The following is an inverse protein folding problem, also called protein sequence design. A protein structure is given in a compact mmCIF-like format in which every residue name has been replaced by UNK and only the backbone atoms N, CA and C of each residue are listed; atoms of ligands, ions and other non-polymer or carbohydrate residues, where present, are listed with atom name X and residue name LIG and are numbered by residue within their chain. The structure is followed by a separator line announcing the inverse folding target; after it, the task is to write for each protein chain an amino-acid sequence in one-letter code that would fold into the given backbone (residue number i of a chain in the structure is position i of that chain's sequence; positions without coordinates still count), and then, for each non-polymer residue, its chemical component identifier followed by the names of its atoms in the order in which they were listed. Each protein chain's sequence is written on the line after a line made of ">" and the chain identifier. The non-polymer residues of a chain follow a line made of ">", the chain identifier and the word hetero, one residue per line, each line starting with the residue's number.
data_IF_667356484370
#
_entry.id   IF_667356484370
#
_cell.length_a   1.000
_cell.length_b   1.000
_cell.length_c   1.000
_cell.angle_alpha   90.00
_cell.angle_beta   90.00
_cell.angle_gamma   90.00
#
_symmetry.space_group_name_H-M   'P 1'
#
loop_
_entity.id
_entity.type
_entity.pdbx_description
1 polymer ?
#
# COMPACT_ATOMS: atom_id res chain seq x y z
N UNK A 1 -55.57 12.98 -30.74
CA UNK A 1 -55.45 11.50 -29.36
C UNK A 1 -54.81 10.86 -29.16
N UNK A 2 -53.45 10.47 -28.64
CA UNK A 2 -52.67 9.36 -28.63
C UNK A 2 -51.65 9.47 -27.82
N UNK A 3 -51.39 9.53 -26.67
CA UNK A 3 -50.06 9.67 -25.80
C UNK A 3 -49.25 8.40 -26.11
N UNK A 4 -47.97 8.92 -26.08
CA UNK A 4 -47.32 7.97 -25.98
C UNK A 4 -46.41 8.12 -24.84
N UNK A 5 -46.76 7.33 -23.90
CA UNK A 5 -45.68 6.92 -22.89
C UNK A 5 -44.57 6.30 -22.97
N UNK A 6 -43.31 7.12 -23.31
CA UNK A 6 -42.07 6.60 -23.18
C UNK A 6 -41.86 6.51 -21.85
N UNK A 7 -41.55 5.13 -21.79
CA UNK A 7 -40.77 4.45 -20.71
C UNK A 7 -39.22 5.38 -20.93
N UNK A 8 -39.13 5.44 -20.10
CA UNK A 8 -37.27 5.59 -19.77
C UNK A 8 -37.12 4.63 -19.05
N UNK A 9 -36.26 3.19 -20.02
CA UNK A 9 -35.90 2.65 -18.98
C UNK A 9 -34.12 3.09 -18.07
N UNK A 10 -34.53 3.05 -17.11
CA UNK A 10 -33.11 3.22 -16.47
C UNK A 10 -32.41 1.84 -16.94
N UNK A 11 -31.32 2.25 -17.31
CA UNK A 11 -30.24 1.49 -17.77
C UNK A 11 -29.22 1.80 -16.73
N UNK A 12 -29.67 1.03 -15.45
CA UNK A 12 -28.34 0.96 -14.32
C UNK A 12 -27.17 0.12 -15.35
N UNK A 13 -26.68 1.55 -15.33
CA UNK A 13 -24.90 0.79 -15.72
C UNK A 13 -24.30 0.15 -14.75
N UNK A 14 -24.47 -1.01 -14.68
CA UNK A 14 -24.05 -2.34 -13.96
C UNK A 14 -22.30 -2.16 -14.16
N UNK A 15 -21.75 -1.49 -13.71
CA UNK A 15 -20.30 -1.37 -14.56
C UNK A 15 -19.35 -1.98 -13.24
N UNK A 16 -19.21 -3.29 -13.72
CA UNK A 16 -17.82 -3.91 -12.28
C UNK A 16 -17.04 -3.09 -11.51
N UNK A 17 -17.52 -2.75 -10.38
CA UNK A 17 -16.96 -2.23 -9.46
C UNK A 17 -14.83 -3.01 -9.42
N UNK A 18 -14.59 -1.77 -9.50
CA UNK A 18 -12.92 -1.70 -9.22
C UNK A 18 -12.52 -2.47 -8.57
N UNK A 19 -11.48 -3.65 -8.22
CA UNK A 19 -10.93 -4.50 -7.14
C UNK A 19 -9.86 -3.99 -6.60
N UNK A 20 -9.32 -3.93 -5.15
CA UNK A 20 -8.01 -3.73 -4.89
C UNK A 20 -7.48 -4.45 -4.05
N UNK A 21 -6.44 -5.24 -4.02
CA UNK A 21 -5.76 -5.97 -2.67
C UNK A 21 -4.87 -4.19 -1.77
N UNK A 22 -4.71 -4.40 -0.99
CA UNK A 22 -3.70 -3.45 0.09
C UNK A 22 -3.34 -4.53 1.19
N UNK A 23 -1.75 -5.16 0.72
CA UNK A 23 -1.56 -5.64 1.37
C UNK A 23 -0.95 -5.20 3.20
N UNK A 24 -0.89 -5.99 4.26
CA UNK A 24 -1.10 -5.58 5.47
C UNK A 24 -2.10 -4.43 5.68
N UNK A 25 -3.45 -4.61 5.50
CA UNK A 25 -4.51 -3.32 5.34
C UNK A 25 -5.21 -3.74 7.19
N UNK A 26 -4.60 -5.11 7.76
CA UNK A 26 -5.19 -4.98 8.89
C UNK A 26 -5.27 -3.62 10.03
N UNK A 27 -4.29 -3.02 9.69
CA UNK A 27 -3.98 -1.64 11.05
C UNK A 27 -3.11 -0.59 9.99
N UNK A 28 -3.18 0.45 10.66
CA UNK A 28 -1.96 1.73 10.44
C UNK A 28 -2.47 1.65 8.93
N UNK A 29 -1.13 2.09 8.47
CA UNK A 29 -1.65 2.64 6.69
C UNK A 29 -2.28 1.97 5.91
N UNK A 30 -2.13 1.14 6.13
CA UNK A 30 -2.71 -0.03 5.13
C UNK A 30 -3.98 -0.05 5.34
N UNK A 31 -4.45 0.32 6.59
CA UNK A 31 -6.04 -0.21 6.90
C UNK A 31 -6.89 1.54 6.58
N UNK A 32 -6.20 2.35 6.67
CA UNK A 32 -6.60 3.66 6.32
C UNK A 32 -6.53 3.75 4.86
N UNK A 33 -5.89 3.39 3.82
CA UNK A 33 -5.43 2.91 2.64
C UNK A 33 -7.02 2.51 2.00
N UNK A 34 -7.15 0.69 2.73
CA UNK A 34 -8.40 -0.21 2.47
C UNK A 34 -9.57 0.60 2.63
N UNK A 35 -9.54 1.33 4.10
CA UNK A 35 -11.34 2.18 4.12
C UNK A 35 -10.78 3.37 3.34
N UNK A 36 -10.37 4.28 2.81
CA UNK A 36 -10.24 4.94 1.50
C UNK A 36 -10.27 4.76 0.33
N UNK A 37 -9.97 3.71 -0.04
CA UNK A 37 -10.03 3.09 -1.08
C UNK A 37 -11.66 2.31 -1.54
N UNK A 38 -12.14 1.77 -0.79
CA UNK A 38 -13.74 1.07 -0.31
C UNK A 38 -14.48 2.69 -0.50
N UNK A 39 -14.20 3.75 -0.05
CA UNK A 39 -15.19 5.02 -0.03
C UNK A 39 -15.37 5.65 -1.35
N UNK A 40 -14.03 5.11 -1.94
CA UNK A 40 -14.10 5.68 -3.63
C UNK A 40 -14.60 4.51 -4.90
N UNK A 41 -15.52 3.50 -4.13
CA UNK A 41 -16.10 2.51 -4.81
C UNK A 41 -15.28 1.15 -5.13
N UNK A 42 -13.83 0.96 -4.72
CA UNK A 42 -13.28 -0.41 -4.59
C UNK A 42 -14.18 -1.43 -3.87
N UNK A 43 -13.96 -2.38 -4.59
CA UNK A 43 -14.41 -4.00 -3.75
C UNK A 43 -12.61 -4.26 -2.87
N UNK A 44 -12.49 -4.26 -1.76
CA UNK A 44 -11.10 -4.25 -1.49
C UNK A 44 -10.74 -5.17 -0.81
N UNK A 45 -10.04 -6.15 -0.94
CA UNK A 45 -9.41 -7.29 -0.52
C UNK A 45 -8.65 -6.65 0.71
N UNK A 46 -8.75 -6.89 2.20
CA UNK A 46 -7.76 -6.56 3.16
C UNK A 46 -7.13 -8.10 3.32
N UNK A 47 -5.97 -7.69 3.35
CA UNK A 47 -4.82 -8.67 3.55
C UNK A 47 -4.04 -8.47 5.25
N UNK A 48 -3.68 -9.80 5.80
CA UNK A 48 -3.21 -9.65 7.28
C UNK A 48 -2.03 -11.35 7.10
N UNK A 49 -1.34 -11.24 7.72
CA UNK A 49 0.14 -12.37 8.19
C UNK A 49 -0.77 -13.34 8.91
N UNK A 50 -1.17 -12.61 10.12
CA UNK A 50 -1.31 -13.53 11.40
C UNK A 50 -2.99 -13.08 12.26
N UNK A 51 -3.14 -11.60 12.15
CA UNK A 51 -3.87 -11.44 13.04
C UNK A 51 -5.20 -11.20 12.14
N UNK A 52 -5.92 -12.15 11.65
CA UNK A 52 -7.31 -12.38 11.31
C UNK A 52 -8.26 -11.08 11.61
N UNK A 53 -7.94 -10.95 13.12
CA UNK A 53 -9.19 -10.76 13.89
C UNK A 53 -9.07 -9.05 13.77
N UNK A 54 -7.94 -8.70 13.22
CA UNK A 54 -7.72 -7.02 13.34
C UNK A 54 -7.77 -6.64 11.63
N UNK A 55 -8.12 -7.94 11.08
CA UNK A 55 -8.68 -7.86 9.18
C UNK A 55 -9.98 -7.42 9.16
N UNK A 56 -10.50 -8.13 10.15
CA UNK A 56 -12.24 -8.72 10.09
C UNK A 56 -12.89 -7.34 10.64
N UNK A 57 -11.83 -6.50 11.59
CA UNK A 57 -12.34 -5.09 12.09
C UNK A 57 -12.12 -4.01 10.77
N UNK A 58 -10.89 -4.38 10.46
CA UNK A 58 -10.95 -3.23 9.02
C UNK A 58 -11.98 -3.55 7.86
N UNK A 59 -12.39 -4.93 7.72
CA UNK A 59 -13.31 -5.03 7.00
C UNK A 59 -14.63 -4.76 7.32
N UNK A 60 -15.32 -5.20 8.97
CA UNK A 60 -16.47 -4.23 9.45
C UNK A 60 -16.46 -2.32 9.22
N UNK A 61 -15.09 -2.19 9.81
CA UNK A 61 -15.41 -0.67 9.03
C UNK A 61 -15.55 -0.34 7.87
N UNK A 62 -15.32 -0.69 6.75
CA UNK A 62 -15.48 -0.91 5.50
C UNK A 62 -16.81 -1.33 5.00
N UNK A 63 -17.63 -1.98 5.17
CA UNK A 63 -19.13 -2.31 4.93
C UNK A 63 -19.99 -1.72 5.61
N UNK A 64 -19.48 -1.21 7.17
CA UNK A 64 -20.09 -0.25 7.97
C UNK A 64 -20.60 1.18 7.09
N UNK A 65 -19.47 1.12 6.35
CA UNK A 65 -19.55 2.61 5.34
C UNK A 65 -19.89 2.44 3.97
N UNK A 66 -20.66 1.22 3.83
CA UNK A 66 -21.11 0.61 2.25
C UNK A 66 -20.66 0.16 1.52
N UNK A 67 -19.38 0.01 1.89
CA UNK A 67 -18.17 -0.53 0.85
C UNK A 67 -18.33 -1.98 1.07
N UNK A 68 -17.30 -2.61 0.26
CA UNK A 68 -17.91 -4.27 0.42
C UNK A 68 -15.80 -5.05 0.23
N UNK A 69 -15.40 -6.12 0.79
CA UNK A 69 -14.33 -5.93 1.41
C UNK A 69 -14.44 -7.32 1.86
N UNK A 70 -13.44 -8.45 1.23
CA UNK A 70 -13.01 -9.35 1.78
C UNK A 70 -11.90 -9.72 2.18
N UNK A 71 -11.64 -11.14 2.83
CA UNK A 71 -10.22 -10.88 3.37
C UNK A 71 -9.40 -12.14 3.34
N UNK A 72 -7.66 -11.87 2.96
CA UNK A 72 -6.75 -13.04 2.52
C UNK A 72 -5.99 -12.59 3.29
N UNK A 73 -5.79 -14.37 3.89
CA UNK A 73 -4.76 -14.15 4.90
C UNK A 73 -2.83 -15.12 4.39
N UNK A 74 -2.00 -14.47 4.34
CA UNK A 74 -0.77 -15.06 4.14
C UNK A 74 0.20 -14.29 4.84
N UNK A 75 1.54 -14.87 5.32
CA UNK A 75 2.67 -14.34 5.92
C UNK A 75 3.64 -14.55 4.46
N UNK A 76 3.57 -13.36 4.03
CA UNK A 76 4.54 -12.75 2.95
C UNK A 76 5.95 -12.70 3.43
N UNK A 77 6.45 -13.01 4.77
CA UNK A 77 7.53 -13.17 4.57
C UNK A 77 7.97 -14.84 4.40
N UNK A 78 7.34 -15.74 3.62
CA UNK A 78 7.22 -17.29 3.59
C UNK A 78 6.85 -16.87 2.00
N UNK A 79 7.87 -17.24 1.05
CA UNK A 79 7.67 -17.10 -0.55
C UNK A 79 6.47 -18.01 -0.94
N UNK A 80 6.34 -19.95 -0.79
CA UNK A 80 4.99 -20.36 -0.73
C UNK A 80 3.79 -19.50 -0.38
N UNK A 81 3.71 -18.66 0.77
CA UNK A 81 2.20 -17.75 1.07
C UNK A 81 2.01 -16.71 -0.35
N UNK A 82 3.44 -16.16 -0.19
CA UNK A 82 3.25 -14.97 -1.26
C UNK A 82 2.73 -15.33 -2.69
N UNK A 83 3.41 -16.54 -3.07
CA UNK A 83 2.75 -17.43 -3.94
C UNK A 83 1.25 -17.61 -4.41
N UNK A 84 0.96 -18.60 -3.13
CA UNK A 84 -0.55 -18.51 -2.93
C UNK A 84 -1.46 -17.73 -2.92
N UNK A 85 -0.86 -16.42 -1.99
CA UNK A 85 -1.68 -15.51 -2.67
C UNK A 85 -1.95 -14.61 -3.64
N UNK A 86 -0.91 -14.27 -4.37
CA UNK A 86 -0.54 -14.24 -5.89
C UNK A 86 -1.93 -14.74 -6.71
N UNK A 87 -2.07 -16.00 -6.24
CA UNK A 87 -3.12 -17.23 -6.86
C UNK A 87 -4.47 -16.82 -6.59
N UNK A 88 -4.68 -16.49 -5.14
CA UNK A 88 -6.20 -16.20 -4.38
C UNK A 88 -6.82 -14.87 -4.20
N UNK A 89 -5.97 -13.66 -4.73
CA UNK A 89 -6.49 -12.90 -4.76
C UNK A 89 -6.88 -12.11 -6.34
N UNK A 90 -6.98 -12.82 -7.76
CA UNK A 90 -7.89 -13.25 -8.43
C UNK A 90 -7.05 -11.50 -9.01
N UNK A 91 -8.43 -11.35 -9.93
CA UNK A 91 -8.31 -9.99 -10.61
C UNK A 91 -7.65 -8.63 -9.99
N UNK A 92 -7.13 -8.13 -9.99
CA UNK A 92 -6.93 -6.59 -9.49
C UNK A 92 -7.16 -5.45 -10.32
N UNK A 93 -7.93 -4.42 -10.09
CA UNK A 93 -7.13 -3.23 -10.63
C UNK A 93 -6.50 -2.61 -10.27
N UNK A 94 -6.17 -2.32 -8.78
CA UNK A 94 -5.37 -1.75 -7.92
C UNK A 94 -4.84 -2.24 -7.18
N UNK A 95 -2.76 -2.29 -6.95
CA UNK A 95 -2.84 -3.47 -5.99
C UNK A 95 -1.77 -2.54 -5.36
N UNK A 96 -1.96 -2.16 -3.74
CA UNK A 96 -0.97 -1.34 -2.67
C UNK A 96 -0.37 -2.16 -1.47
N UNK A 97 1.40 -2.13 -2.32
CA UNK A 97 2.14 -3.09 -1.61
C UNK A 97 2.69 -2.19 -0.39
N UNK A 98 1.55 -2.44 0.54
CA UNK A 98 1.83 -1.88 2.25
C UNK A 98 2.74 -2.54 3.56
N UNK A 99 2.57 -4.37 2.93
CA UNK A 99 2.95 -5.06 4.00
C UNK A 99 4.38 -4.87 4.18
N UNK A 100 5.34 -5.25 5.19
CA UNK A 100 6.22 -4.53 5.30
C UNK A 100 6.75 -5.48 6.72
N UNK A 101 8.28 -6.20 6.84
CA UNK A 101 8.92 -6.41 8.24
C UNK A 101 10.13 -5.41 8.25
N UNK A 102 10.27 -4.97 9.27
CA UNK A 102 11.36 -4.21 10.05
C UNK A 102 11.67 -4.44 11.27
N UNK A 103 13.30 -5.53 10.90
CA UNK A 103 14.12 -5.44 12.33
C UNK A 103 15.09 -4.46 12.40
N UNK A 104 15.13 -3.97 13.38
CA UNK A 104 16.15 -2.87 13.91
C UNK A 104 17.11 -4.14 14.62
N UNK A 105 18.58 -3.76 14.29
CA UNK A 105 19.80 -5.09 14.74
C UNK A 105 21.00 -4.01 14.01
N UNK A 106 21.83 -3.70 14.71
CA UNK A 106 23.36 -3.35 14.33
C UNK A 106 23.83 -4.27 13.14
N UNK A 107 24.13 -3.67 12.22
CA UNK A 107 25.09 -4.52 10.94
C UNK A 107 26.06 -5.86 10.94
N UNK A 108 26.51 -5.48 12.37
CA UNK A 108 27.43 -6.78 12.61
C UNK A 108 26.97 -7.87 13.33
N UNK A 109 25.63 -8.00 13.49
CA UNK A 109 24.99 -8.80 14.30
C UNK A 109 23.71 -9.50 13.47
N UNK A 110 23.63 -8.90 12.24
CA UNK A 110 21.99 -8.95 10.80
C UNK A 110 22.30 -10.94 10.76
N UNK A 111 21.75 -11.28 10.61
CA UNK A 111 21.66 -12.90 10.48
C UNK A 111 21.41 -13.32 9.35
N UNK A 112 21.57 -13.97 8.30
CA UNK A 112 21.26 -14.90 6.83
C UNK A 112 19.56 -14.69 7.07
N UNK A 113 19.31 -15.34 7.50
CA UNK A 113 17.53 -15.56 7.92
C UNK A 113 16.83 -14.06 8.08
N UNK A 114 17.48 -13.26 8.86
CA UNK A 114 16.76 -12.07 9.10
C UNK A 114 16.50 -11.05 8.03
N UNK A 115 17.77 -10.96 7.01
CA UNK A 115 18.01 -10.30 5.76
C UNK A 115 17.21 -11.08 4.68
N UNK A 116 17.01 -12.27 4.73
CA UNK A 116 16.09 -12.97 3.92
C UNK A 116 14.84 -13.04 4.04
N UNK A 117 14.14 -12.42 5.44
CA UNK A 117 12.55 -12.47 5.56
C UNK A 117 12.25 -11.01 5.07
N UNK A 118 13.23 -9.86 5.54
CA UNK A 118 12.74 -8.79 5.29
C UNK A 118 12.95 -8.62 3.92
N UNK A 119 13.77 -9.43 3.11
CA UNK A 119 13.96 -9.14 1.81
C UNK A 119 12.65 -9.84 1.13
N UNK A 120 12.31 -10.73 1.59
CA UNK A 120 11.07 -12.23 0.98
C UNK A 120 9.43 -11.40 1.19
N UNK A 121 9.35 -10.93 2.41
CA UNK A 121 8.32 -9.48 2.91
C UNK A 121 8.19 -8.55 1.75
N UNK A 122 9.24 -7.29 1.80
CA UNK A 122 9.40 -6.22 1.32
C UNK A 122 9.72 -5.89 -0.02
N UNK A 123 10.13 -7.04 -0.88
CA UNK A 123 10.74 -7.30 -2.57
C UNK A 123 10.12 -8.40 -3.16
N UNK A 124 10.68 -9.65 -2.47
CA UNK A 124 9.93 -10.44 -3.20
C UNK A 124 8.64 -10.64 -3.55
N UNK A 125 7.89 -10.52 -2.23
CA UNK A 125 6.31 -10.93 -2.27
C UNK A 125 5.78 -9.79 -3.43
N UNK A 126 5.98 -8.39 -2.93
CA UNK A 126 5.79 -7.41 -3.72
C UNK A 126 5.78 -8.02 -5.64
N UNK A 127 7.07 -8.15 -6.00
CA UNK A 127 7.20 -8.46 -7.05
C UNK A 127 6.02 -9.83 -7.80
N UNK A 128 6.01 -10.90 -6.95
CA UNK A 128 5.64 -11.96 -7.31
C UNK A 128 3.77 -11.20 -7.33
N UNK A 129 3.48 -10.55 -6.48
CA UNK A 129 2.15 -9.87 -6.79
C UNK A 129 1.78 -9.08 -7.99
N UNK A 130 2.76 -8.37 -7.99
CA UNK A 130 2.75 -7.44 -9.21
C UNK A 130 2.86 -7.65 -10.33
N UNK A 131 3.33 -9.64 -10.93
CA UNK A 131 3.47 -10.26 -11.90
C UNK A 131 2.25 -10.81 -12.06
N UNK A 132 1.53 -10.94 -11.16
CA UNK A 132 0.05 -11.56 -10.59
C UNK A 132 -1.47 -10.67 -11.56
N UNK A 133 -0.92 -9.56 -10.89
CA UNK A 133 -1.91 -8.69 -11.15
C UNK A 133 -1.99 -7.96 -12.59
N UNK A 134 -0.39 -7.71 -13.17
CA UNK A 134 -0.64 -7.33 -14.32
C UNK A 134 -1.00 -7.84 -15.95
N UNK A 135 -1.50 -9.12 -15.84
CA UNK A 135 -1.92 -9.48 -16.94
C UNK A 135 -3.56 -9.07 -17.38
N UNK A 136 -4.15 -9.21 -16.15
CA UNK A 136 -5.61 -8.50 -15.85
C UNK A 136 -5.32 -6.84 -16.58
N UNK A 137 -4.53 -6.31 -15.44
CA UNK A 137 -4.10 -4.51 -15.68
C UNK A 137 -4.21 -4.66 -17.50
N UNK A 138 -3.24 -5.12 -17.93
CA UNK A 138 -2.77 -5.05 -19.58
C UNK A 138 -3.94 -5.41 -20.32
N UNK A 139 -4.95 -6.12 -20.19
CA UNK A 139 -5.90 -6.78 -20.78
C UNK A 139 -6.87 -5.42 -20.51
N UNK A 140 -7.62 -4.57 -19.49
CA UNK A 140 -7.84 -3.43 -19.31
C UNK A 140 -7.82 -2.28 -20.32
N UNK A 141 -6.19 -2.30 -20.24
CA UNK A 141 -5.51 -0.86 -20.24
C UNK A 141 -5.74 0.29 -19.29
N UNK A 142 -5.94 -0.20 -18.37
CA UNK A 142 -6.15 0.38 -16.89
C UNK A 142 -5.26 -0.55 -15.15
N UNK A 143 -4.60 -0.43 -14.81
CA UNK A 143 -4.08 -0.80 -14.02
C UNK A 143 -3.57 1.01 -12.60
N UNK A 144 -3.05 0.27 -11.28
CA UNK A 144 -2.50 1.17 -10.60
C UNK A 144 -2.54 0.47 -9.68
N UNK A 145 -0.42 0.28 -9.31
CA UNK A 145 0.21 -0.52 -8.52
C UNK A 145 0.86 1.04 -7.57
N UNK A 146 0.97 0.45 -6.46
CA UNK A 146 1.86 2.06 -5.33
C UNK A 146 2.19 0.87 -4.27
N UNK A 147 3.37 1.09 -4.24
CA UNK A 147 4.34 0.63 -2.86
C UNK A 147 3.98 1.56 -1.81
N UNK A 148 4.20 0.99 -1.02
CA UNK A 148 4.22 2.01 0.34
C UNK A 148 6.12 1.77 1.04
N UNK A 149 6.65 2.68 0.61
CA UNK A 149 8.72 2.81 0.62
C UNK A 149 8.70 3.64 2.31
N UNK A 150 9.49 4.30 2.37
CA UNK A 150 9.97 4.98 3.19
C UNK A 150 10.51 6.36 3.65
N UNK A 151 10.93 6.85 3.92
CA UNK A 151 11.86 8.07 3.82
C UNK A 151 13.10 7.38 4.08
N UNK A 152 13.30 6.12 4.48
CA UNK A 152 14.84 5.22 4.24
C UNK A 152 14.86 4.72 3.37
N UNK A 153 14.34 4.96 2.04
CA UNK A 153 15.00 4.73 1.13
C UNK A 153 15.99 6.18 0.37
N UNK A 154 15.85 7.35 1.02
CA UNK A 154 16.74 8.42 0.51
C UNK A 154 17.59 8.60 1.84
N UNK A 155 17.21 8.45 3.14
CA UNK A 155 17.90 8.84 4.69
C UNK A 155 17.82 7.57 5.33
N UNK A 156 18.86 6.54 5.16
CA UNK A 156 19.13 5.10 6.20
C UNK A 156 18.81 5.41 7.27
N UNK A 157 18.47 4.27 8.39
CA UNK A 157 18.55 4.62 9.52
C UNK A 157 19.95 3.65 9.97
N UNK A 158 20.82 3.83 10.71
CA UNK A 158 21.89 3.15 11.11
C UNK A 158 21.65 1.63 11.72
N UNK A 159 20.78 1.40 12.43
CA UNK A 159 19.92 -0.01 12.77
C UNK A 159 19.03 -0.73 11.82
N UNK A 160 18.85 -0.10 10.66
CA UNK A 160 17.77 -0.30 9.78
C UNK A 160 18.20 -1.18 7.91
N UNK A 161 19.90 -1.46 8.11
CA UNK A 161 19.89 -1.61 6.71
C UNK A 161 19.36 -2.68 6.00
N UNK A 162 18.88 -3.59 6.48
CA UNK A 162 17.99 -4.29 5.62
C UNK A 162 16.98 -4.02 5.10
N UNK A 163 16.20 -3.56 6.33
CA UNK A 163 14.57 -3.07 5.67
C UNK A 163 15.13 -1.42 4.78
N UNK A 164 16.09 -0.44 5.18
CA UNK A 164 16.35 0.72 4.42
C UNK A 164 16.88 0.55 2.65
N UNK A 165 17.45 -0.80 2.73
CA UNK A 165 17.74 -1.98 1.28
C UNK A 165 16.72 -1.61 0.50
N UNK A 166 15.94 -2.82 1.42
CA UNK A 166 14.61 -3.26 1.18
C UNK A 166 13.44 -2.43 0.23
N UNK A 167 13.58 -0.60 0.91
CA UNK A 167 12.88 0.32 0.40
C UNK A 167 13.90 0.93 -0.78
N UNK A 168 14.71 1.03 -0.48
CA UNK A 168 15.60 1.36 -1.96
C UNK A 168 15.31 0.36 -3.13
N UNK A 169 15.41 -0.83 -2.96
CA UNK A 169 15.09 -2.08 -3.84
C UNK A 169 13.57 -1.86 -4.25
N UNK A 170 12.42 -1.61 -3.57
CA UNK A 170 11.14 -1.17 -3.95
C UNK A 170 11.14 -0.17 -5.05
N UNK A 171 11.85 1.09 -4.20
CA UNK A 171 11.34 1.96 -5.35
C UNK A 171 12.21 2.05 -6.70
N UNK A 172 13.34 1.50 -6.93
CA UNK A 172 14.06 0.89 -8.10
C UNK A 172 13.15 0.37 -8.68
N UNK A 173 12.58 -0.86 -8.40
CA UNK A 173 11.28 -1.39 -8.83
C UNK A 173 10.43 -0.69 -9.47
N UNK A 174 9.32 0.15 -8.93
CA UNK A 174 9.06 0.88 -9.38
C UNK A 174 8.92 1.79 -10.43
N UNK A 175 10.25 2.42 -10.36
CA UNK A 175 10.61 3.22 -11.68
C UNK A 175 10.92 1.99 -12.60
N UNK A 176 11.41 0.86 -12.94
CA UNK A 176 11.79 0.12 -13.74
C UNK A 176 10.34 -0.23 -14.47
N UNK A 177 9.85 -0.94 -13.48
CA UNK A 177 7.89 -1.42 -13.56
C UNK A 177 7.31 -0.10 -14.36
N UNK A 178 7.32 1.28 -14.10
CA UNK A 178 6.61 2.30 -14.41
C UNK A 178 7.15 2.31 -15.57
N UNK A 179 8.39 2.50 -16.52
CA UNK A 179 9.01 2.42 -18.26
C UNK A 179 8.24 1.43 -18.74
N UNK A 180 8.11 0.07 -18.38
CA UNK A 180 7.57 -0.87 -19.07
C UNK A 180 6.10 -0.90 -18.95
N UNK A 181 5.11 -0.52 -18.16
CA UNK A 181 3.89 -0.68 -18.26
C UNK A 181 3.33 0.53 -18.29
N UNK A 182 3.48 1.69 -19.03
CA UNK A 182 3.31 3.43 -18.67
C UNK A 182 2.16 3.05 -20.48
N UNK A 183 2.63 2.17 -20.90
CA UNK A 183 2.08 2.04 -22.85
C UNK A 183 0.86 0.83 -22.78
N UNK A 184 0.49 0.73 -21.56
CA UNK A 184 -0.31 -0.41 -21.19
C UNK A 184 -1.80 0.28 -20.40
N UNK A 185 -1.32 1.90 -19.80
CA UNK A 185 -2.11 2.49 -18.93
C UNK A 185 -2.11 1.92 -18.09
N UNK A 186 -0.99 1.42 -17.06
CA UNK A 186 -0.85 0.88 -16.26
C UNK A 186 -0.03 2.07 -15.62
N UNK A 187 -0.29 2.66 -14.39
CA UNK A 187 1.11 3.74 -13.62
C UNK A 187 1.75 3.10 -12.64
N UNK A 188 2.83 2.97 -12.17
CA UNK A 188 3.51 2.33 -11.03
C UNK A 188 3.84 3.70 -9.90
N UNK A 189 3.67 3.44 -8.46
CA UNK A 189 4.24 4.70 -7.96
C UNK A 189 4.42 4.21 -6.62
N UNK A 190 5.43 5.33 -5.95
CA UNK A 190 5.66 4.71 -4.50
C UNK A 190 5.29 6.10 -3.25
N UNK A 191 5.15 5.33 -2.61
CA UNK A 191 4.65 6.40 -1.11
C UNK A 191 5.97 6.30 -0.31
N UNK A 192 6.37 6.97 -0.06
CA UNK A 192 7.34 7.23 1.08
C UNK A 192 7.27 8.11 2.21
N UNK A 193 6.45 7.26 3.50
CA UNK A 193 6.26 7.96 4.17
C UNK A 193 7.28 8.09 5.39
N UNK A 194 7.45 9.47 6.24
CA UNK A 194 8.03 9.42 7.02
C UNK A 194 7.99 9.04 8.66
N UNK A 195 7.52 9.67 9.81
CA UNK A 195 7.34 9.11 10.88
C UNK A 195 5.52 9.18 10.79
N UNK A 196 5.07 8.14 11.04
CA UNK A 196 3.61 8.32 10.86
C UNK A 196 3.09 7.06 11.97
N UNK A 197 1.69 8.16 13.42
CA UNK A 197 1.84 7.77 14.10
C UNK A 197 0.74 6.38 13.87
N UNK A 198 0.84 5.05 13.89
CA UNK A 198 1.08 3.84 14.12
C UNK A 198 1.27 2.83 14.96
N UNK A 199 0.64 1.74 15.34
CA UNK A 199 0.56 0.60 16.32
C UNK A 199 2.21 0.21 16.50
N UNK A 200 3.05 0.92 15.60
CA UNK A 200 4.51 -0.12 15.69
C UNK A 200 5.20 1.24 16.06
N UNK A 201 4.76 2.49 16.20
CA UNK A 201 5.56 3.47 16.95
C UNK A 201 4.81 3.93 18.07
N UNK A 202 3.99 3.58 18.43
CA UNK A 202 2.92 4.10 20.14
C UNK A 202 3.96 3.73 20.68
N UNK A 203 4.79 2.98 20.87
CA UNK A 203 5.63 2.45 22.57
C UNK A 203 6.85 3.29 21.95
N UNK A 204 7.38 3.42 21.20
CA UNK A 204 8.53 4.07 21.01
C UNK A 204 7.86 6.12 21.34
N UNK A 205 7.13 6.37 20.76
CA UNK A 205 6.60 7.45 21.01
C UNK A 205 5.89 7.85 22.49
N UNK A 206 5.40 6.54 23.37
CA UNK A 206 5.19 7.17 24.54
C UNK A 206 6.12 8.02 25.57
N UNK A 207 7.78 7.37 25.37
CA UNK A 207 8.48 7.98 25.96
C UNK A 207 8.70 9.55 25.44
N UNK A 208 8.18 10.36 26.35
CA UNK A 208 7.92 12.16 26.06
C UNK A 208 9.22 12.74 25.64
N UNK A 209 10.68 12.24 25.72
CA UNK A 209 11.67 13.26 25.88
C UNK A 209 11.87 12.32 24.01
N UNK A 210 11.90 11.07 23.60
CA UNK A 210 12.27 10.58 21.57
C UNK A 210 10.97 11.44 21.38
N UNK A 211 9.86 11.12 21.95
CA UNK A 211 8.83 12.09 21.25
C UNK A 211 9.14 13.37 21.01
N UNK A 212 9.39 14.49 21.60
CA UNK A 212 10.42 15.72 21.55
C UNK A 212 11.09 15.70 20.23
N UNK A 213 12.42 14.75 20.50
CA UNK A 213 13.40 14.60 19.76
C UNK A 213 13.12 14.35 17.95
N UNK A 214 11.83 13.38 17.98
CA UNK A 214 11.99 12.82 16.59
C UNK A 214 10.22 13.97 16.08
N UNK A 215 10.04 14.65 16.75
CA UNK A 215 8.73 16.01 16.37
C UNK A 215 9.69 16.95 16.02
N UNK A 216 10.93 17.21 16.91
CA UNK A 216 11.55 18.57 16.37
C UNK A 216 12.93 18.20 15.29
N UNK A 217 12.76 17.08 14.76
CA UNK A 217 13.50 16.54 13.26
C UNK A 217 12.48 16.45 12.09
N UNK A 218 11.14 17.17 12.42
CA UNK A 218 10.20 16.75 11.34
C UNK A 218 9.65 18.54 11.01
N UNK A 219 10.47 19.31 9.92
CA UNK A 219 10.18 20.72 9.67
C UNK A 219 8.75 20.79 10.07
N UNK A 220 7.49 19.96 9.53
CA UNK A 220 6.09 20.51 9.83
C UNK A 220 5.81 20.61 11.45
N UNK A 221 6.81 20.02 12.42
CA UNK A 221 6.27 19.88 13.64
C UNK A 221 5.65 18.93 14.74
N UNK A 222 5.13 17.73 13.47
CA UNK A 222 4.63 16.90 13.97
C UNK A 222 4.59 15.46 13.04
N UNK A 223 4.75 14.89 13.95
CA UNK A 223 4.28 13.16 13.09
C UNK A 223 3.03 12.85 12.15
N UNK A 224 3.01 12.52 11.68
CA UNK A 224 1.98 12.27 10.14
C UNK A 224 0.95 11.19 10.55
N UNK A 225 -0.32 11.02 10.01
CA UNK A 225 -1.06 9.91 10.95
C UNK A 225 -1.47 9.06 9.83
N UNK A 226 -1.75 8.06 9.45
CA UNK A 226 -2.55 6.58 8.74
C UNK A 226 -2.89 7.73 7.03
N UNK A 227 -4.27 8.23 7.69
CA UNK A 227 -4.51 9.18 7.12
C UNK A 227 -3.78 10.36 5.55
N UNK A 228 -2.68 11.04 6.38
CA UNK A 228 -2.49 11.60 5.70
C UNK A 228 -1.65 10.84 4.22
N UNK A 229 -0.91 9.46 4.55
CA UNK A 229 -0.55 8.29 3.54
C UNK A 229 -1.59 8.58 2.85
N UNK A 230 -3.28 7.82 2.91
CA UNK A 230 -3.93 7.29 2.26
C UNK A 230 -4.83 8.13 1.19
N UNK A 231 -4.75 9.41 1.60
CA UNK A 231 -5.19 10.95 0.93
C UNK A 231 -4.30 10.57 -0.58
N UNK A 232 -2.88 10.75 -0.66
CA UNK A 232 -2.04 10.31 -1.63
C UNK A 232 -1.96 9.00 -2.78
N UNK A 233 -2.18 8.02 -1.85
CA UNK A 233 -2.74 6.70 -2.55
C UNK A 233 -4.42 6.41 -3.06
N UNK A 234 -4.89 6.85 -2.38
CA UNK A 234 -5.91 7.38 -3.34
C UNK A 234 -6.16 8.15 -4.47
N UNK A 235 -5.23 9.34 -4.39
CA UNK A 235 -4.88 10.29 -5.37
C UNK A 235 -4.38 9.01 -6.59
N UNK A 236 -3.42 8.42 -6.50
CA UNK A 236 -2.56 7.47 -7.35
C UNK A 236 -3.27 6.14 -7.46
N UNK A 237 -4.46 5.61 -7.45
CA UNK A 237 -4.90 5.41 -7.69
C UNK A 237 -6.47 5.29 -8.38
N UNK A 238 -6.91 6.69 -8.40
CA UNK A 238 -8.02 7.36 -9.12
C UNK A 238 -7.78 7.62 -10.89
N UNK A 239 -8.15 8.27 -11.44
CA UNK A 239 -8.14 8.56 -12.44
C UNK A 239 -7.57 10.05 -12.89
N UNK A 240 -7.45 10.81 -12.07
CA UNK A 240 -6.51 12.03 -11.27
C UNK A 240 -5.03 11.72 -11.21
N UNK A 241 -4.63 10.79 -11.18
CA UNK A 241 -3.66 9.79 -10.77
C UNK A 241 -2.59 9.28 -12.17
N UNK A 242 -3.42 9.65 -13.25
CA UNK A 242 -3.16 8.64 -14.96
C UNK A 242 -2.07 9.05 -14.97
N UNK A 243 -1.82 10.90 -15.00
CA UNK A 243 -0.03 11.22 -15.51
C UNK A 243 1.08 11.22 -14.48
N UNK A 244 0.86 10.34 -13.36
CA UNK A 244 2.10 10.13 -11.99
C UNK A 244 2.17 8.74 -12.57
N UNK A 245 3.65 8.93 -12.59
CA UNK A 245 3.90 7.47 -13.16
C UNK A 245 5.67 7.27 -12.43
N UNK A 246 6.10 5.89 -11.91
CA UNK A 246 7.79 5.88 -11.86
C UNK A 246 8.21 7.04 -10.45
N UNK A 247 6.96 7.69 -9.81
CA UNK A 247 7.81 8.83 -9.03
C UNK A 247 7.40 8.00 -7.24
N UNK A 248 8.49 8.36 -6.31
CA UNK A 248 8.57 8.23 -5.21
C UNK A 248 8.51 9.51 -4.53
N UNK A 249 6.77 9.75 -3.80
CA UNK A 249 6.71 10.53 -3.34
C UNK A 249 6.45 10.86 -1.73
N UNK A 250 7.13 11.51 -1.10
CA UNK A 250 7.53 11.62 0.54
C UNK A 250 6.30 12.54 0.83
N UNK A 251 5.55 11.73 1.74
CA UNK A 251 4.58 12.15 2.85
C UNK A 251 5.29 11.85 4.02
N UNK A 252 6.19 13.13 4.54
CA UNK A 252 7.29 13.16 5.71
C UNK A 252 7.49 14.21 6.05
N UNK A 253 6.44 15.24 6.07
CA UNK A 253 6.72 16.47 6.72
C UNK A 253 8.09 17.50 6.31
N UNK A 254 8.73 16.62 5.54
CA UNK A 254 9.90 17.52 5.28
C UNK A 254 11.12 16.96 5.42
N UNK A 255 10.93 15.69 6.20
CA UNK A 255 12.08 15.01 6.92
C UNK A 255 12.97 14.48 6.59
N UNK A 256 12.83 13.94 4.82
CA UNK A 256 13.91 13.80 3.91
C UNK A 256 14.65 15.26 3.52
N UNK A 257 14.52 16.52 3.12
CA UNK A 257 15.08 17.28 3.13
C UNK A 257 15.50 18.04 4.27
N UNK A 258 15.38 18.14 5.06
CA UNK A 258 16.52 18.12 6.59
C UNK A 258 17.52 17.64 6.96
#
# INVERSE_FOLDING_TARGET
>A
MSGQNGNKENSENNEKKKRALVTGSSRGIGRAIAVSLAKDGYEVIVHCAGNRQKAEETKKIIESGGGSASILQADLCEPDQAVRLSKEMGEVDALVLNASLQIRRPWSEITVEECQKQMNCNFVASMLLIQAAVPHMKQQKWGRIVSIGSVQEAKPHPDMLVYSASKAAQTNMVQSLALQLAADGITVNNVAPGVIYTDRNVEALSDPEYARKVTASIPVGFYGTPQDCAGMVRLLCSQEGRYITGQSIFVDGGKSIQ
#
